data_IF_747319285696
#
_entry.id   IF_747319285696
#
_cell.length_a   1.000
_cell.length_b   1.000
_cell.length_c   1.000
_cell.angle_alpha   90.00
_cell.angle_beta   90.00
_cell.angle_gamma   90.00
#
_symmetry.space_group_name_H-M   'P 1'
#
loop_
_entity.id
_entity.type
_entity.pdbx_description
1 polymer ?
#
# COMPACT_ATOMS: atom_id res chain seq x y z
N UNK A 1 17.17 -4.31 1.31
CA UNK A 1 16.72 -3.34 0.26
C UNK A 1 16.35 -1.72 1.15
N UNK A 2 17.72 -0.93 0.71
CA UNK A 2 18.07 0.10 1.39
C UNK A 2 17.23 1.41 1.12
N UNK A 3 17.02 1.43 -0.17
CA UNK A 3 16.84 2.98 -1.00
C UNK A 3 15.61 2.73 -2.12
N UNK A 4 15.18 3.28 -2.41
CA UNK A 4 14.56 3.16 -4.16
C UNK A 4 15.00 4.68 -4.82
N UNK A 5 14.83 5.17 -6.10
CA UNK A 5 15.15 5.77 -6.76
C UNK A 5 13.95 6.34 -7.76
N UNK A 6 13.18 7.32 -7.44
CA UNK A 6 11.88 8.12 -7.74
C UNK A 6 12.53 9.62 -8.78
N UNK A 7 12.25 9.52 -10.29
CA UNK A 7 12.11 11.00 -10.92
C UNK A 7 13.79 10.76 -10.82
N UNK A 8 14.62 9.64 -10.60
CA UNK A 8 16.07 10.12 -10.76
C UNK A 8 16.92 11.04 -9.32
N UNK A 9 16.10 10.33 -8.55
CA UNK A 9 16.54 11.22 -7.19
C UNK A 9 16.40 9.50 -6.11
N UNK A 10 17.73 9.68 -5.80
CA UNK A 10 18.07 8.07 -4.45
C UNK A 10 17.14 8.69 -3.12
N UNK A 11 16.17 8.01 -2.84
CA UNK A 11 15.61 8.09 -1.91
C UNK A 11 15.79 6.49 -0.55
N UNK A 12 16.93 7.39 0.38
CA UNK A 12 17.38 6.38 1.73
C UNK A 12 15.68 6.04 2.55
N UNK A 13 15.66 4.59 2.81
CA UNK A 13 14.81 4.48 3.70
C UNK A 13 15.17 5.00 5.44
N UNK A 14 16.73 5.04 5.22
CA UNK A 14 17.36 5.89 6.58
C UNK A 14 16.98 6.87 7.18
N UNK A 15 16.42 7.72 5.90
CA UNK A 15 16.36 9.49 5.98
C UNK A 15 15.12 9.16 6.49
N UNK A 16 14.41 8.42 6.84
CA UNK A 16 12.85 8.36 7.95
C UNK A 16 13.41 8.04 9.04
N UNK A 17 13.68 9.01 10.41
CA UNK A 17 14.11 8.61 11.54
C UNK A 17 13.38 9.22 12.34
N UNK A 18 12.25 9.22 12.41
CA UNK A 18 10.91 9.74 12.79
C UNK A 18 9.90 8.83 13.00
N UNK A 19 9.40 8.14 14.09
CA UNK A 19 8.52 7.15 14.16
C UNK A 19 7.16 8.04 14.47
N UNK A 20 5.78 7.33 13.67
CA UNK A 20 4.73 7.60 13.56
C UNK A 20 4.14 6.09 13.69
N UNK A 21 3.51 5.37 14.81
CA UNK A 21 3.14 4.11 15.29
C UNK A 21 4.16 3.25 14.56
N UNK A 22 3.57 2.19 13.51
CA UNK A 22 4.96 1.30 13.06
C UNK A 22 5.95 2.07 12.16
N UNK A 23 5.34 3.33 11.62
CA UNK A 23 5.91 3.92 10.27
C UNK A 23 7.14 4.66 10.63
N UNK A 24 7.98 5.09 9.48
CA UNK A 24 9.00 5.63 9.81
C UNK A 24 8.83 6.81 8.43
N UNK A 25 9.12 7.74 9.59
CA UNK A 25 9.29 9.51 8.64
C UNK A 25 9.86 10.26 8.60
N UNK A 26 10.43 10.98 7.27
CA UNK A 26 11.32 12.05 7.35
C UNK A 26 10.99 13.20 7.76
N UNK A 27 12.08 13.94 8.24
CA UNK A 27 11.95 15.10 9.35
C UNK A 27 11.08 16.56 8.35
N UNK A 28 10.91 16.22 7.13
CA UNK A 28 10.52 17.06 6.29
C UNK A 28 9.06 16.78 5.78
N UNK A 29 9.08 15.04 6.37
CA UNK A 29 7.43 14.63 5.95
C UNK A 29 7.14 14.02 4.99
N UNK A 30 8.30 14.77 3.77
CA UNK A 30 8.42 14.06 2.32
C UNK A 30 8.64 12.73 1.65
N UNK A 31 8.78 11.37 3.00
CA UNK A 31 8.89 10.43 3.10
C UNK A 31 7.89 9.32 3.90
N UNK A 32 7.60 8.50 4.18
CA UNK A 32 6.81 7.49 4.64
C UNK A 32 7.04 6.08 4.67
N UNK A 33 7.63 5.50 5.14
CA UNK A 33 7.81 4.40 4.40
C UNK A 33 7.66 2.97 5.92
N UNK A 34 6.79 1.80 5.37
CA UNK A 34 6.78 0.66 6.37
C UNK A 34 8.31 0.16 6.27
N UNK A 35 8.75 -0.41 7.42
CA UNK A 35 8.57 -0.71 8.91
C UNK A 35 9.13 -1.94 8.79
N UNK A 36 9.71 -2.05 10.04
CA UNK A 36 10.67 -3.45 10.60
C UNK A 36 9.97 -4.58 10.87
N UNK A 37 8.73 -5.11 10.50
CA UNK A 37 7.57 -6.02 10.32
C UNK A 37 7.83 -6.81 9.29
N UNK A 38 8.37 -5.97 8.10
CA UNK A 38 8.25 -7.17 6.64
C UNK A 38 9.75 -7.16 6.98
N UNK A 39 9.95 -8.33 6.34
CA UNK A 39 10.98 -8.99 6.07
C UNK A 39 11.80 -8.89 4.46
N UNK A 40 10.46 -9.45 3.83
CA UNK A 40 11.05 -9.37 2.60
C UNK A 40 10.41 -7.93 1.11
N UNK A 41 9.10 -7.32 2.11
CA UNK A 41 9.03 -6.14 1.06
C UNK A 41 9.63 -4.98 2.12
N UNK A 42 9.63 -3.73 1.22
CA UNK A 42 9.60 -2.32 1.81
C UNK A 42 8.55 -1.51 0.45
N UNK A 43 7.83 -0.75 1.83
CA UNK A 43 6.31 -0.39 0.96
C UNK A 43 6.30 1.63 1.45
N UNK A 44 5.62 2.36 0.85
CA UNK A 44 5.84 3.68 1.26
C UNK A 44 5.83 4.50 0.12
N UNK A 45 5.24 5.92 0.73
CA UNK A 45 5.14 6.73 -0.33
C UNK A 45 5.96 8.06 -0.09
N UNK A 46 6.30 8.78 -1.02
CA UNK A 46 7.17 10.14 -1.78
C UNK A 46 6.38 10.87 -1.62
N UNK A 47 6.58 12.31 -1.29
CA UNK A 47 5.76 13.54 -1.69
C UNK A 47 7.12 14.02 -1.77
N UNK A 48 6.77 15.15 -3.84
CA UNK A 48 7.85 16.08 -3.80
C UNK A 48 7.40 16.52 -5.04
N UNK A 49 7.75 18.37 -5.05
CA UNK A 49 7.27 19.21 -6.34
C UNK A 49 5.94 18.94 -6.51
N UNK A 50 4.91 18.69 -5.83
CA UNK A 50 3.71 18.51 -5.92
C UNK A 50 3.52 17.63 -6.85
N UNK A 51 3.89 16.01 -6.55
CA UNK A 51 3.62 14.89 -7.05
C UNK A 51 3.51 14.17 -5.89
N UNK A 52 2.86 13.02 -5.81
CA UNK A 52 2.79 11.94 -4.92
C UNK A 52 3.33 10.75 -5.84
N UNK A 53 4.05 9.85 -4.74
CA UNK A 53 4.38 8.74 -5.74
C UNK A 53 4.45 7.26 -4.25
N UNK A 54 3.51 6.53 -5.19
CA UNK A 54 3.60 5.27 -3.77
C UNK A 54 4.43 4.08 -4.72
N UNK A 55 5.10 3.31 -3.51
CA UNK A 55 6.29 2.65 -4.04
C UNK A 55 6.29 0.94 -3.15
N UNK A 56 6.19 0.06 -3.39
CA UNK A 56 6.27 -1.02 -3.18
C UNK A 56 7.53 -2.11 -3.51
N UNK A 57 8.27 -2.77 -3.14
CA UNK A 57 9.58 -3.12 -3.54
C UNK A 57 10.42 -4.27 -2.53
N UNK A 58 11.04 -5.12 -3.38
CA UNK A 58 11.63 -6.75 -2.20
C UNK A 58 11.61 -7.59 -3.08
N UNK A 59 11.69 -8.28 -2.15
CA UNK A 59 12.02 -9.92 -2.77
C UNK A 59 11.10 -10.73 -3.39
N UNK A 60 10.42 -10.62 -4.73
CA UNK A 60 9.22 -10.93 -5.11
C UNK A 60 9.40 -12.39 -5.22
N UNK A 61 8.08 -13.10 -4.59
CA UNK A 61 8.52 -14.50 -4.53
C UNK A 61 8.40 -15.27 -5.64
N UNK A 62 9.06 -15.96 -5.81
CA UNK A 62 9.59 -16.93 -7.27
C UNK A 62 8.70 -18.08 -7.10
N UNK A 63 8.32 -18.81 -6.11
CA UNK A 63 7.30 -20.17 -6.36
C UNK A 63 6.19 -19.50 -5.39
N UNK A 64 5.22 -19.34 -6.08
CA UNK A 64 3.77 -18.90 -5.70
C UNK A 64 3.36 -20.40 -5.40
N UNK A 65 2.13 -20.46 -4.16
CA UNK A 65 1.29 -21.58 -3.87
C UNK A 65 0.07 -21.59 -5.06
N UNK A 66 -0.14 -22.60 -5.25
CA UNK A 66 -1.03 -23.11 -6.45
C UNK A 66 -2.21 -23.07 -6.52
N UNK A 67 -2.40 -23.49 -4.69
CA UNK A 67 -4.02 -23.60 -3.82
C UNK A 67 -3.96 -23.13 -2.58
N UNK A 68 -5.01 -23.39 -2.01
CA UNK A 68 -5.08 -22.77 -0.91
C UNK A 68 -5.81 -21.50 -0.40
N UNK A 69 -6.33 -20.90 0.46
CA UNK A 69 -6.80 -19.70 0.81
C UNK A 69 -6.23 -19.32 2.10
N UNK A 70 -5.43 -18.07 2.34
CA UNK A 70 -4.67 -17.71 3.36
C UNK A 70 -5.30 -16.55 3.47
N UNK A 71 -5.22 -16.13 4.53
CA UNK A 71 -5.41 -14.76 5.45
C UNK A 71 -3.93 -13.45 5.71
N UNK A 72 -4.18 -12.67 4.81
CA UNK A 72 -2.77 -11.59 5.64
C UNK A 72 -3.25 -10.05 6.28
N UNK A 73 -2.30 -10.04 7.42
CA UNK A 73 -2.84 -8.93 8.00
C UNK A 73 -1.47 -8.02 8.39
N UNK A 74 -2.06 -6.69 8.20
CA UNK A 74 -0.95 -5.38 7.98
C UNK A 74 -1.13 -4.29 8.20
N UNK A 75 -0.43 -3.33 7.17
CA UNK A 75 -0.77 -2.04 7.60
C UNK A 75 -0.69 -1.55 6.02
N UNK A 76 -1.75 0.06 6.32
CA UNK A 76 -2.26 0.35 5.41
C UNK A 76 -1.58 2.12 5.43
N UNK A 77 -1.38 2.64 4.28
CA UNK A 77 -1.21 4.13 4.30
C UNK A 77 -1.88 5.08 3.19
N UNK A 78 -2.89 5.88 3.90
CA UNK A 78 -3.72 6.98 2.92
C UNK A 78 -3.24 7.84 2.35
N UNK A 79 -3.48 8.41 0.86
CA UNK A 79 -3.34 9.93 0.78
C UNK A 79 -4.66 10.53 0.02
N UNK A 80 -5.42 11.11 1.02
CA UNK A 80 -6.93 11.64 0.13
C UNK A 80 -6.95 13.05 1.08
N UNK A 81 -8.24 13.71 0.13
CA UNK A 81 -8.56 15.17 1.01
C UNK A 81 -9.49 14.64 2.20
N UNK A 82 -9.90 13.57 2.57
CA UNK A 82 -10.61 13.14 3.67
C UNK A 82 -9.55 13.35 4.66
N UNK A 83 -8.65 12.96 5.12
CA UNK A 83 -7.30 12.76 5.60
C UNK A 83 -7.39 14.55 5.99
N UNK A 84 -8.07 15.22 6.84
CA UNK A 84 -8.03 16.63 7.42
C UNK A 84 -6.91 16.42 8.42
N UNK A 85 -6.10 17.93 8.65
CA UNK A 85 -5.72 18.46 9.63
C UNK A 85 -5.81 17.75 11.20
N UNK A 86 -5.30 16.14 11.08
CA UNK A 86 -5.28 15.92 12.61
C UNK A 86 -6.28 14.08 12.30
N UNK A 87 -6.46 14.15 11.64
CA UNK A 87 -6.45 12.51 11.10
C UNK A 87 -5.19 11.61 10.43
N UNK A 88 -4.90 10.80 10.91
CA UNK A 88 -3.65 9.82 10.07
C UNK A 88 -4.16 9.47 9.14
N UNK A 89 -2.89 9.30 8.23
CA UNK A 89 -3.16 8.46 6.94
C UNK A 89 -2.94 7.02 6.90
N UNK A 90 -2.23 6.61 8.56
CA UNK A 90 -1.60 5.22 9.07
C UNK A 90 -3.10 4.56 8.40
N UNK A 91 -3.65 2.86 8.46
CA UNK A 91 -4.21 2.03 8.75
C UNK A 91 -3.86 0.93 9.00
N UNK A 92 -4.84 -0.03 8.81
CA UNK A 92 -4.54 -1.88 8.76
C UNK A 92 -5.11 -2.03 7.69
N UNK A 93 -4.54 -3.67 7.35
CA UNK A 93 -4.92 -4.02 5.90
C UNK A 93 -5.34 -5.42 6.39
N UNK A 94 -6.50 -6.30 5.55
CA UNK A 94 -6.51 -7.32 5.89
C UNK A 94 -6.88 -8.11 4.59
N UNK A 95 -6.49 -9.20 3.87
CA UNK A 95 -6.44 -9.61 2.58
C UNK A 95 -6.95 -11.56 2.76
N UNK A 96 -7.70 -11.66 1.92
CA UNK A 96 -8.14 -13.38 1.94
C UNK A 96 -7.39 -13.57 0.06
N UNK A 97 -6.44 -14.37 0.26
CA UNK A 97 -5.80 -14.71 -1.04
C UNK A 97 -6.26 -16.12 -1.30
N UNK A 98 -6.98 -16.09 -2.38
CA UNK A 98 -7.26 -17.63 -2.59
C UNK A 98 -6.62 -17.84 -3.77
N UNK A 99 -5.36 -18.74 -3.57
CA UNK A 99 -4.76 -19.28 -5.18
C UNK A 99 -5.08 -20.41 -6.24
N UNK A 100 -6.00 -21.14 -5.07
CA UNK A 100 -7.15 -21.58 -6.75
C UNK A 100 -7.74 -20.81 -7.61
N UNK A 101 -8.54 -20.45 -7.21
CA UNK A 101 -9.15 -19.34 -8.23
C UNK A 101 -8.64 -18.28 -8.22
N UNK A 102 -7.45 -17.90 -8.16
CA UNK A 102 -6.62 -16.39 -8.55
C UNK A 102 -7.28 -15.10 -7.98
N UNK A 103 -7.89 -15.48 -6.93
CA UNK A 103 -8.36 -13.99 -6.66
C UNK A 103 -7.52 -13.47 -5.21
N UNK A 104 -7.63 -12.55 -4.84
CA UNK A 104 -7.55 -11.14 -3.85
C UNK A 104 -8.35 -10.64 -3.06
N UNK A 105 -9.06 -10.71 -2.36
CA UNK A 105 -9.86 -9.82 -1.69
C UNK A 105 -9.15 -8.98 -0.65
N UNK A 106 -9.91 -7.84 -0.35
CA UNK A 106 -9.02 -7.05 1.41
C UNK A 106 -10.02 -6.09 1.30
N UNK A 107 -10.01 -5.60 2.40
CA UNK A 107 -10.15 -4.63 3.08
C UNK A 107 -8.96 -3.44 3.76
N UNK A 108 -8.83 -2.09 3.67
CA UNK A 108 -7.94 -1.35 4.09
C UNK A 108 -9.01 -0.51 5.71
N UNK A 109 -8.44 -0.03 6.82
CA UNK A 109 -9.25 0.31 7.81
C UNK A 109 -8.24 1.46 8.08
N UNK A 110 -9.15 2.43 8.09
CA UNK A 110 -8.72 3.82 8.75
C UNK A 110 -9.17 4.48 9.96
N UNK A 111 -9.19 3.72 10.86
CA UNK A 111 -9.61 3.91 11.89
C UNK A 111 -9.90 5.55 12.82
N UNK A 112 -9.09 6.75 12.54
CA UNK A 112 -8.97 7.54 12.57
C UNK A 112 -9.68 8.54 11.41
N UNK A 113 -10.51 8.27 10.70
CA UNK A 113 -11.34 8.73 9.79
C UNK A 113 -12.55 9.09 10.50
N UNK A 114 -13.19 10.30 10.01
CA UNK A 114 -14.77 10.57 10.96
C UNK A 114 -15.46 9.70 10.31
N UNK A 115 -15.95 9.87 8.86
CA UNK A 115 -16.61 8.99 8.20
C UNK A 115 -15.66 7.79 7.55
N UNK A 116 -16.25 6.62 6.68
CA UNK A 116 -16.10 5.86 6.09
C UNK A 116 -14.61 5.42 5.92
N UNK A 117 -14.05 4.19 6.52
CA UNK A 117 -12.85 3.84 7.55
C UNK A 117 -12.39 2.70 6.62
N UNK A 118 -13.47 1.83 5.52
CA UNK A 118 -12.92 1.32 4.93
C UNK A 118 -12.60 1.64 3.49
N UNK A 119 -11.46 0.67 2.83
CA UNK A 119 -11.26 1.08 1.90
C UNK A 119 -11.28 -0.63 1.10
N UNK A 120 -12.37 -0.85 0.08
CA UNK A 120 -12.21 -1.88 -0.33
C UNK A 120 -11.30 -2.72 -1.28
N UNK A 121 -10.94 -3.47 -1.80
CA UNK A 121 -9.88 -4.05 -2.51
C UNK A 121 -10.64 -5.65 -2.79
N UNK A 122 -10.86 -5.61 -4.70
CA UNK A 122 -10.64 -6.56 -5.41
C UNK A 122 -10.15 -6.81 -6.34
N UNK A 123 -9.11 -8.07 -6.34
CA UNK A 123 -7.65 -8.05 -7.20
C UNK A 123 -7.93 -9.47 -7.70
N UNK A 124 -6.86 -9.42 -9.34
CA UNK A 124 -7.03 -11.06 -9.75
C UNK A 124 -4.85 -11.21 -9.41
N UNK A 125 -4.69 -12.38 -9.37
CA UNK A 125 -3.73 -12.87 -9.38
C UNK A 125 -2.97 -13.40 -10.42
N UNK A 126 -2.24 -12.99 -11.04
CA UNK A 126 -1.22 -13.47 -12.19
C UNK A 126 0.23 -13.49 -11.42
N UNK A 127 0.87 -14.94 -11.87
CA UNK A 127 1.74 -15.09 -11.58
C UNK A 127 2.51 -14.27 -9.97
N UNK A 128 2.93 -14.01 -9.60
CA UNK A 128 3.46 -13.36 -8.13
C UNK A 128 2.88 -12.02 -8.15
N UNK A 129 2.02 -11.21 -9.18
CA UNK A 129 1.26 -9.99 -9.28
C UNK A 129 0.08 -10.19 -8.87
N UNK A 130 -0.48 -9.12 -8.49
CA UNK A 130 -2.04 -8.81 -8.75
C UNK A 130 -2.28 -7.75 -8.99
N UNK A 131 -3.58 -7.17 -9.72
CA UNK A 131 -4.03 -6.42 -10.22
C UNK A 131 -5.38 -5.81 -10.09
N UNK A 132 -6.01 -4.66 -9.86
CA UNK A 132 -7.82 -4.84 -9.16
C UNK A 132 -8.06 -3.33 -9.42
N UNK A 133 -9.04 -3.30 -8.43
CA UNK A 133 -9.55 -1.84 -7.83
C UNK A 133 -9.67 -1.90 -6.38
N UNK A 134 -9.70 -0.72 -6.03
CA UNK A 134 -9.65 0.00 -4.60
C UNK A 134 -11.45 0.76 -4.94
N UNK A 135 -12.11 0.50 -3.76
CA UNK A 135 -13.70 1.53 -3.72
C UNK A 135 -13.82 2.27 -2.34
N UNK A 136 -14.08 3.19 -2.28
CA UNK A 136 -14.09 4.35 -1.20
C UNK A 136 -14.99 4.65 -0.96
N UNK A 137 -15.73 4.98 0.06
CA UNK A 137 -17.14 5.19 -0.02
C UNK A 137 -17.05 7.48 -0.09
N UNK A 138 -15.57 7.22 0.44
CA UNK A 138 -15.86 8.67 0.76
C UNK A 138 -15.31 9.31 -0.70
N UNK A 139 -15.19 8.44 -1.96
CA UNK A 139 -14.77 9.05 -3.36
C UNK A 139 -15.67 8.29 -3.73
N UNK A 140 -17.33 7.74 -3.84
CA UNK A 140 -17.88 7.64 -4.64
C UNK A 140 -17.79 8.26 -5.83
N UNK A 141 -17.72 6.95 -7.37
CA UNK A 141 -17.67 7.16 -8.58
C UNK A 141 -15.99 7.27 -8.76
N UNK A 142 -15.19 7.63 -8.11
CA UNK A 142 -14.06 7.67 -8.52
C UNK A 142 -13.21 6.22 -7.75
N UNK A 143 -13.17 5.05 -8.38
CA UNK A 143 -12.53 4.15 -8.18
C UNK A 143 -11.36 4.04 -8.53
N UNK A 144 -10.15 3.41 -7.60
CA UNK A 144 -8.55 3.27 -7.80
C UNK A 144 -7.89 2.20 -8.64
N UNK A 145 -6.86 2.04 -9.37
CA UNK A 145 -6.23 1.00 -10.03
C UNK A 145 -5.59 0.62 -8.91
N UNK A 146 -5.87 -1.21 -8.63
CA UNK A 146 -4.84 -1.60 -7.50
C UNK A 146 -3.18 -2.35 -8.62
N UNK A 147 -2.11 -2.28 -8.02
CA UNK A 147 -0.96 -3.33 -8.38
C UNK A 147 -0.48 -3.57 -7.26
N UNK A 148 0.19 -4.84 -7.14
CA UNK A 148 1.00 -5.06 -6.32
C UNK A 148 1.18 -6.57 -6.46
N UNK A 149 2.28 -6.80 -5.56
CA UNK A 149 3.21 -8.28 -5.70
C UNK A 149 2.78 -8.82 -4.45
N UNK A 150 3.11 -10.69 -4.33
CA UNK A 150 3.65 -11.14 -3.51
C UNK A 150 5.08 -11.17 -3.18
N UNK A 151 5.72 -11.27 -2.29
CA UNK A 151 6.93 -11.39 -1.51
C UNK A 151 7.42 -12.03 -0.81
N UNK A 152 9.05 -12.80 -0.55
CA UNK A 152 9.25 -13.87 0.30
C UNK A 152 8.92 -14.97 -0.06
N UNK A 153 9.46 -16.17 0.68
CA UNK A 153 8.95 -17.27 0.40
C UNK A 153 7.50 -17.94 0.66
N UNK A 154 7.05 -18.55 -0.08
CA UNK A 154 5.70 -19.54 -0.34
C UNK A 154 4.72 -18.03 -0.40
N UNK A 155 5.10 -16.75 -0.46
CA UNK A 155 3.72 -15.81 -0.72
C UNK A 155 3.62 -15.04 0.99
N UNK A 156 4.81 -15.42 1.51
CA UNK A 156 4.29 -15.10 3.14
C UNK A 156 4.31 -13.67 3.63
N UNK A 157 4.83 -12.84 2.46
CA UNK A 157 4.12 -11.10 2.47
C UNK A 157 3.19 -10.89 1.32
N UNK A 158 2.82 -9.48 1.08
CA UNK A 158 2.12 -9.04 0.14
C UNK A 158 2.29 -7.51 0.32
N UNK A 159 2.51 -6.94 -1.19
CA UNK A 159 2.40 -4.71 -0.42
C UNK A 159 2.15 -4.84 -2.20
N UNK A 160 1.29 -3.30 -2.42
CA UNK A 160 0.67 -3.19 -3.24
C UNK A 160 0.40 -1.35 -3.32
N UNK A 161 0.41 -0.67 -4.28
CA UNK A 161 -0.24 0.83 -4.10
C UNK A 161 -1.46 0.38 -5.09
N UNK A 162 -2.24 1.57 -4.31
CA UNK A 162 -3.69 1.82 -5.34
C UNK A 162 -3.83 3.87 -5.52
N UNK A 163 -3.93 4.06 -6.53
CA UNK A 163 -4.33 4.90 -7.52
C UNK A 163 -5.53 5.42 -8.46
N UNK A 164 -6.20 6.21 -7.67
CA UNK A 164 -7.44 7.02 -8.54
C UNK A 164 -6.92 7.91 -9.88
N UNK A 165 -5.75 8.49 -9.71
CA UNK A 165 -5.32 9.81 -10.88
C UNK A 165 -5.46 9.11 -11.92
N UNK A 166 -5.66 10.19 -12.82
CA UNK A 166 -5.32 9.76 -14.36
C UNK A 166 -4.00 9.91 -14.71
N UNK A 167 -3.32 10.73 -14.25
CA UNK A 167 -1.67 11.02 -14.97
C UNK A 167 -1.01 10.47 -13.81
N UNK A 168 -0.05 9.55 -13.97
CA UNK A 168 1.12 9.31 -13.06
C UNK A 168 1.81 10.29 -12.37
N UNK A 169 1.55 10.26 -11.35
CA UNK A 169 2.39 11.17 -10.55
C UNK A 169 1.48 12.14 -10.13
N UNK A 170 0.52 12.49 -10.31
CA UNK A 170 -0.08 13.28 -9.76
C UNK A 170 -0.09 13.70 -8.54
N UNK A 171 -0.62 15.06 -7.89
CA UNK A 171 -0.41 14.85 -6.66
C UNK A 171 -1.80 14.20 -6.27
N UNK A 172 -2.04 13.24 -5.25
CA UNK A 172 -3.55 13.04 -4.44
C UNK A 172 -3.61 13.42 -3.30
N UNK A 173 -5.17 13.89 -3.26
CA UNK A 173 -5.89 14.51 -2.60
C UNK A 173 -7.40 15.46 -2.84
N UNK A 174 -7.07 16.23 -3.63
CA UNK A 174 -9.06 17.31 -3.55
C UNK A 174 -10.15 16.21 -4.60
N UNK A 175 -9.03 15.62 -5.66
CA UNK A 175 -10.48 15.01 -6.63
C UNK A 175 -9.77 13.79 -7.34
N UNK A 176 -8.45 13.27 -6.50
CA UNK A 176 -7.55 11.72 -6.87
C UNK A 176 -7.16 11.40 -5.13
N UNK A 177 -7.60 9.87 -4.88
CA UNK A 177 -7.23 9.38 -3.46
C UNK A 177 -6.24 8.10 -4.22
N UNK A 178 -5.44 7.65 -3.29
CA UNK A 178 -4.87 6.68 -3.42
C UNK A 178 -3.98 6.25 -2.41
N UNK A 179 -2.50 5.41 -1.95
CA UNK A 179 -2.01 4.80 -0.82
C UNK A 179 -0.93 3.49 -1.56
N UNK A 180 -0.81 2.96 -0.02
CA UNK A 180 -0.17 1.76 0.07
C UNK A 180 -0.60 0.85 0.93
N UNK A 181 -0.38 -0.33 0.87
CA UNK A 181 -0.42 -1.40 2.08
C UNK A 181 0.27 -2.32 1.91
N UNK A 182 0.54 -3.04 2.77
CA UNK A 182 1.67 -4.59 2.79
C UNK A 182 0.88 -5.17 4.11
N UNK A 183 1.32 -6.30 4.06
CA UNK A 183 0.48 -7.45 4.78
C UNK A 183 1.23 -8.93 4.58
N UNK A 184 1.53 -9.68 6.22
CA UNK A 184 2.23 -10.61 6.03
C UNK A 184 0.99 -11.61 6.70
N UNK A 185 0.99 -13.01 5.94
CA UNK A 185 0.25 -13.95 6.07
C UNK A 185 0.16 -14.33 7.54
N UNK A 186 -0.97 -14.68 7.57
CA UNK A 186 -1.29 -15.19 9.27
C UNK A 186 -1.38 -16.90 9.17
N UNK A 187 -1.03 -17.38 10.16
CA UNK A 187 -0.49 -18.66 10.94
C UNK A 187 -2.23 -19.39 10.96
#
# INVERSE_FOLDING_TARGET
>A
MNSIKVDGIEIKFADATKAEGNWKVSPDNSLVVCCDKYSSVRFGVYESKGKSYSFYNGNATAEMPTSGKFTYTGDAYLLASVVGNGAESIGTSKFEADFGTKKLTGTLTFDKLKDSKNVDIDSKISGNSFTGKATFDSFKGTDAIVEGKFYGENAKELAGAFDSAKEKGAKLGDKSWGGVFGAKQQK
#
